data_IF_491414475942
#
_entry.id   IF_491414475942
#
_cell.length_a   1.000
_cell.length_b   1.000
_cell.length_c   1.000
_cell.angle_alpha   90.00
_cell.angle_beta   90.00
_cell.angle_gamma   90.00
#
_symmetry.space_group_name_H-M   'P 1'
#
loop_
_entity.id
_entity.type
_entity.pdbx_description
1 polymer ?
#
# COMPACT_ATOMS: atom_id res chain seq x y z
N UNK A 1 -21.21 3.28 -66.24
CA UNK A 1 -21.28 3.79 -64.54
C UNK A 1 -19.47 4.19 -64.46
N UNK A 2 -19.18 5.25 -64.24
CA UNK A 2 -18.31 5.65 -63.99
C UNK A 2 -18.14 5.23 -62.51
N UNK A 3 -16.63 4.09 -61.81
CA UNK A 3 -16.86 3.84 -60.67
C UNK A 3 -16.03 5.00 -59.83
N UNK A 4 -16.37 5.42 -58.42
CA UNK A 4 -16.33 6.38 -57.72
C UNK A 4 -15.75 6.27 -56.83
N UNK A 5 -14.97 5.24 -56.86
CA UNK A 5 -14.08 4.58 -55.32
C UNK A 5 -12.96 5.28 -55.34
N UNK A 6 -12.58 5.67 -53.51
CA UNK A 6 -11.56 6.25 -53.41
C UNK A 6 -10.84 5.24 -52.90
N UNK A 7 -9.52 4.56 -52.39
CA UNK A 7 -8.89 4.63 -51.23
C UNK A 7 -7.79 5.38 -50.81
N UNK A 8 -7.51 4.86 -49.33
CA UNK A 8 -6.25 5.94 -48.32
C UNK A 8 -5.60 5.08 -48.03
N UNK A 9 -4.39 5.19 -47.75
CA UNK A 9 -2.95 4.52 -47.60
C UNK A 9 -3.13 4.90 -45.69
N UNK A 10 -3.82 3.81 -44.85
CA UNK A 10 -4.29 4.29 -43.23
C UNK A 10 -2.57 4.55 -43.04
N UNK A 11 -1.46 3.51 -44.07
CA UNK A 11 -0.22 3.53 -42.93
C UNK A 11 0.88 4.75 -43.83
N UNK A 12 0.93 5.63 -43.03
CA UNK A 12 1.50 6.92 -43.65
C UNK A 12 2.55 7.22 -42.86
N UNK A 13 3.26 8.89 -42.93
CA UNK A 13 4.68 9.18 -42.39
C UNK A 13 4.21 9.53 -40.54
N UNK A 14 2.84 10.04 -40.70
CA UNK A 14 2.23 10.70 -39.40
C UNK A 14 1.60 9.80 -38.45
N UNK A 15 0.76 8.34 -39.42
CA UNK A 15 0.65 7.11 -38.70
C UNK A 15 1.88 6.28 -38.33
N UNK A 16 2.98 6.80 -38.87
CA UNK A 16 3.74 5.49 -38.61
C UNK A 16 4.80 6.48 -37.53
N UNK A 17 4.72 7.81 -37.33
CA UNK A 17 5.50 8.37 -36.29
C UNK A 17 4.62 7.80 -35.28
N UNK A 18 3.01 7.79 -35.30
CA UNK A 18 2.66 8.00 -33.90
C UNK A 18 2.70 6.65 -33.54
N UNK A 19 2.54 5.57 -34.29
CA UNK A 19 3.09 4.40 -33.72
C UNK A 19 4.02 3.66 -33.01
N UNK A 20 5.57 4.77 -34.37
CA UNK A 20 6.88 4.48 -33.12
C UNK A 20 6.58 5.53 -31.72
N UNK A 21 6.23 6.14 -31.55
CA UNK A 21 5.93 6.73 -30.47
C UNK A 21 5.19 6.28 -29.52
N UNK A 22 4.33 5.33 -29.63
CA UNK A 22 3.30 4.83 -28.78
C UNK A 22 4.31 3.52 -28.62
N UNK A 23 5.35 2.74 -29.59
CA UNK A 23 6.26 1.57 -29.23
C UNK A 23 7.20 2.22 -28.41
N UNK A 24 7.86 3.02 -28.43
CA UNK A 24 8.89 3.83 -27.31
C UNK A 24 8.39 4.23 -25.98
N UNK A 25 6.82 4.92 -26.13
CA UNK A 25 6.55 4.52 -24.52
C UNK A 25 6.26 3.39 -23.63
N UNK A 26 6.00 2.33 -24.79
CA UNK A 26 5.80 0.88 -24.36
C UNK A 26 6.49 0.17 -23.91
N UNK A 27 7.72 0.96 -24.53
CA UNK A 27 9.18 -0.10 -24.02
C UNK A 27 9.77 0.60 -22.75
N UNK A 28 9.55 1.73 -22.12
CA UNK A 28 10.08 3.05 -20.78
C UNK A 28 8.55 3.20 -19.94
N UNK A 29 7.76 2.29 -19.35
CA UNK A 29 6.57 2.40 -18.15
C UNK A 29 7.04 2.78 -17.69
N UNK A 30 8.64 3.23 -17.24
CA UNK A 30 9.39 3.53 -15.89
C UNK A 30 8.86 4.90 -15.07
N UNK A 31 8.03 5.79 -16.00
CA UNK A 31 7.67 7.02 -15.75
C UNK A 31 6.12 6.95 -15.07
N UNK A 32 5.68 6.26 -15.55
CA UNK A 32 3.73 5.85 -15.25
C UNK A 32 4.60 4.83 -14.34
N UNK A 33 4.87 3.75 -13.89
CA UNK A 33 5.34 3.40 -12.99
C UNK A 33 5.97 3.55 -11.67
N UNK A 34 6.43 4.76 -11.71
CA UNK A 34 7.23 6.09 -10.59
C UNK A 34 5.94 7.01 -10.03
N UNK A 35 5.07 6.99 -10.93
CA UNK A 35 3.71 7.85 -10.74
C UNK A 35 2.60 7.21 -9.80
N UNK A 36 2.57 5.46 -9.99
CA UNK A 36 2.16 4.63 -9.49
C UNK A 36 2.42 4.32 -8.25
N UNK A 37 3.85 4.17 -8.11
CA UNK A 37 4.36 3.95 -6.87
C UNK A 37 4.18 4.98 -5.50
N UNK A 38 4.40 5.77 -6.50
CA UNK A 38 4.06 7.20 -5.15
C UNK A 38 2.59 7.56 -4.61
N UNK A 39 1.19 6.96 -6.03
CA UNK A 39 0.32 7.22 -5.48
C UNK A 39 0.23 5.99 -4.00
N UNK A 40 0.63 4.88 -4.44
CA UNK A 40 0.38 3.55 -3.91
C UNK A 40 1.22 3.44 -2.38
N UNK A 41 2.47 4.62 -2.22
CA UNK A 41 3.14 4.49 -0.93
C UNK A 41 2.06 5.72 -0.54
N UNK A 42 1.43 6.68 -0.76
CA UNK A 42 0.29 7.59 -0.27
C UNK A 42 -0.71 7.05 0.93
N UNK A 43 -1.31 5.81 -0.61
CA UNK A 43 -2.73 5.23 -0.57
C UNK A 43 -2.21 4.14 0.97
N UNK A 44 -1.01 3.60 0.86
CA UNK A 44 0.15 2.55 2.13
C UNK A 44 -0.68 3.33 3.39
N UNK A 45 -0.20 4.77 3.12
CA UNK A 45 -0.11 5.67 4.52
C UNK A 45 -1.51 6.04 5.14
N UNK A 46 -2.85 5.93 3.94
CA UNK A 46 -4.09 6.18 4.00
C UNK A 46 -4.32 4.51 5.16
N UNK A 47 -4.08 3.99 4.69
CA UNK A 47 -4.45 2.23 5.48
C UNK A 47 -4.35 2.55 6.65
N UNK A 48 -3.18 3.12 7.14
CA UNK A 48 -2.82 3.23 8.67
C UNK A 48 -3.79 4.20 9.49
N UNK A 49 -3.74 5.27 8.50
CA UNK A 49 -4.82 6.95 8.95
C UNK A 49 -6.17 5.96 9.19
N UNK A 50 -6.82 5.09 8.49
CA UNK A 50 -8.29 4.34 8.49
C UNK A 50 -7.93 3.24 9.15
N UNK A 51 -6.86 2.52 9.37
CA UNK A 51 -7.08 1.29 9.85
C UNK A 51 -8.08 0.33 9.49
N UNK A 52 -7.33 0.27 7.67
CA UNK A 52 -8.37 -0.77 7.11
C UNK A 52 -7.39 -1.42 6.12
N UNK A 53 -7.68 -2.05 5.07
CA UNK A 53 -7.51 -2.61 3.92
C UNK A 53 -7.47 -1.83 2.89
N UNK A 54 -7.15 -2.44 1.45
CA UNK A 54 -7.49 -1.40 0.35
C UNK A 54 -8.72 -1.86 0.06
N UNK A 55 -9.31 -2.53 0.78
CA UNK A 55 -11.23 -3.02 0.22
C UNK A 55 -11.81 -1.92 1.10
N UNK A 56 -11.62 -1.59 2.19
CA UNK A 56 -12.17 -0.33 3.30
C UNK A 56 -12.36 -1.34 4.41
N UNK A 57 -11.81 -3.01 4.47
CA UNK A 57 -12.36 -3.52 5.67
C UNK A 57 -11.30 -3.38 6.80
N UNK A 58 -12.04 -3.01 8.16
CA UNK A 58 -11.51 -2.37 9.04
C UNK A 58 -10.68 -3.46 9.39
N UNK A 59 -9.25 -3.55 10.04
CA UNK A 59 -8.35 -4.57 10.49
C UNK A 59 -8.60 -4.77 11.74
N UNK A 60 -8.08 -6.14 12.05
CA UNK A 60 -8.46 -6.90 13.13
C UNK A 60 -7.78 -5.67 14.61
N UNK A 61 -8.35 -5.64 15.51
CA UNK A 61 -8.34 -5.01 16.84
C UNK A 61 -6.79 -5.61 17.36
N UNK A 62 -6.09 -4.43 18.19
CA UNK A 62 -5.27 -5.33 18.74
C UNK A 62 -5.89 -6.37 20.36
N UNK A 63 -5.15 -7.33 20.24
CA UNK A 63 -5.44 -7.86 21.79
C UNK A 63 -5.04 -7.50 22.67
N UNK A 64 -6.18 -7.75 23.60
CA UNK A 64 -6.61 -7.36 25.07
C UNK A 64 -5.09 -6.94 26.22
N UNK A 65 -4.44 -7.95 25.86
CA UNK A 65 -2.85 -8.12 26.53
C UNK A 65 -2.13 -6.81 26.17
N UNK A 66 -2.15 -6.84 24.43
CA UNK A 66 -1.37 -5.94 23.61
C UNK A 66 -1.72 -4.44 24.20
N UNK A 67 -2.60 -4.41 24.31
CA UNK A 67 -3.94 -3.02 25.02
C UNK A 67 -3.21 -2.54 26.56
N UNK A 68 -3.20 -3.85 27.12
CA UNK A 68 -2.53 -3.66 28.48
C UNK A 68 -1.55 -3.34 28.68
N UNK A 69 -0.56 -3.71 27.72
CA UNK A 69 1.07 -3.59 27.94
C UNK A 69 1.32 -2.20 27.35
N UNK A 70 0.36 -1.75 26.48
CA UNK A 70 0.69 -0.57 26.27
C UNK A 70 0.34 0.71 26.87
N UNK A 71 -0.74 0.13 27.95
CA UNK A 71 -0.91 1.37 28.62
C UNK A 71 -0.03 1.17 30.15
N UNK A 72 0.36 -0.17 30.56
CA UNK A 72 1.60 0.18 31.12
C UNK A 72 2.72 0.74 30.83
N UNK A 73 3.07 0.59 29.72
CA UNK A 73 4.08 0.95 29.11
C UNK A 73 4.12 2.56 29.01
N UNK A 74 2.79 3.02 28.36
CA UNK A 74 2.43 4.33 28.59
C UNK A 74 1.96 5.06 29.82
N UNK A 75 2.64 5.45 30.27
CA UNK A 75 2.24 6.44 32.10
C UNK A 75 2.03 5.44 32.48
N UNK A 76 2.05 4.36 32.24
CA UNK A 76 2.15 2.81 33.79
C UNK A 76 0.91 3.58 34.69
N UNK A 77 0.92 3.51 35.85
CA UNK A 77 0.00 3.81 37.00
C UNK A 77 -0.89 4.95 36.60
N UNK A 78 -0.66 5.86 36.12
CA UNK A 78 -1.39 6.98 36.07
C UNK A 78 -2.72 6.27 35.21
N UNK A 79 -2.32 5.60 34.16
CA UNK A 79 -4.26 4.96 33.97
C UNK A 79 -4.98 4.46 34.24
N UNK A 80 -5.00 3.71 35.35
CA UNK A 80 -5.22 3.13 36.63
C UNK A 80 -5.89 4.09 37.73
N UNK A 81 -7.06 4.21 38.28
CA UNK A 81 -7.03 4.51 39.65
C UNK A 81 -6.86 3.26 40.48
N UNK A 82 -7.01 3.72 41.60
CA UNK A 82 -6.30 3.02 42.94
C UNK A 82 -7.43 1.37 43.29
N UNK A 83 -8.40 1.51 42.49
CA UNK A 83 -9.00 0.05 42.44
C UNK A 83 -8.83 -0.41 41.14
N UNK A 84 -7.76 -0.14 40.41
CA UNK A 84 -7.50 -1.04 39.23
C UNK A 84 -8.09 -0.47 38.06
N UNK A 85 -9.42 0.27 38.10
CA UNK A 85 -10.18 0.41 37.03
C UNK A 85 -9.29 2.12 36.14
N UNK A 86 -9.80 1.71 34.73
CA UNK A 86 -9.43 2.94 33.83
C UNK A 86 -9.48 4.18 34.61
N UNK A 87 -8.54 4.92 34.59
CA UNK A 87 -8.69 6.39 35.25
C UNK A 87 -9.11 7.44 33.57
N UNK A 88 -9.67 8.19 33.80
CA UNK A 88 -10.09 9.23 32.66
C UNK A 88 -8.57 9.65 31.87
N UNK A 89 -7.66 9.84 32.09
CA UNK A 89 -6.50 9.26 31.25
C UNK A 89 -6.20 8.54 30.49
N UNK A 90 -6.16 6.86 31.30
CA UNK A 90 -6.45 6.07 30.56
C UNK A 90 -7.22 5.70 29.69
N UNK A 91 -8.58 6.12 29.71
CA UNK A 91 -9.43 6.34 28.56
C UNK A 91 -9.43 7.01 27.39
N UNK A 92 -8.76 8.00 27.88
CA UNK A 92 -8.42 8.66 26.32
C UNK A 92 -6.88 8.07 25.95
N UNK A 93 -6.12 7.70 26.38
CA UNK A 93 -4.73 7.10 25.83
C UNK A 93 -4.87 6.05 25.08
N UNK A 94 -6.16 4.90 25.83
CA UNK A 94 -7.14 3.78 25.00
C UNK A 94 -7.48 4.40 23.81
N UNK A 95 -8.64 4.96 24.28
CA UNK A 95 -9.30 5.46 22.63
C UNK A 95 -8.10 6.36 21.68
N UNK A 96 -7.36 6.73 21.98
CA UNK A 96 -6.44 7.71 20.75
C UNK A 96 -5.11 6.35 20.32
N UNK A 97 -5.41 5.53 20.40
CA UNK A 97 -4.59 3.81 20.03
C UNK A 97 -4.53 3.36 18.86
N UNK A 98 -3.64 3.26 18.11
CA UNK A 98 -3.46 3.30 17.08
C UNK A 98 -3.41 2.01 16.73
N UNK A 99 -3.39 0.94 15.62
CA UNK A 99 -3.38 -0.35 14.95
C UNK A 99 -1.57 -0.17 14.11
N UNK A 100 -0.71 -0.62 14.74
CA UNK A 100 0.53 -0.36 13.77
C UNK A 100 0.85 0.64 13.96
N UNK A 101 0.65 1.71 15.05
CA UNK A 101 1.17 3.08 15.22
C UNK A 101 2.00 3.20 16.59
N UNK A 102 2.83 3.68 16.75
CA UNK A 102 3.35 3.77 18.21
C UNK A 102 4.12 5.12 17.59
N UNK A 103 5.03 5.08 17.14
CA UNK A 103 6.18 6.19 16.65
C UNK A 103 6.52 6.74 15.01
N UNK A 104 4.91 5.97 14.26
CA UNK A 104 5.25 5.63 12.75
C UNK A 104 6.29 5.07 12.23
N UNK A 105 7.26 4.29 13.12
CA UNK A 105 8.18 3.93 12.47
C UNK A 105 7.84 2.93 11.71
N UNK A 106 6.87 1.78 11.68
CA UNK A 106 6.50 1.15 10.72
C UNK A 106 5.78 1.59 9.16
N UNK A 107 5.11 2.79 10.06
CA UNK A 107 4.71 3.34 8.53
C UNK A 107 5.37 4.08 7.74
N UNK A 108 6.43 4.51 8.21
CA UNK A 108 7.51 5.21 7.17
C UNK A 108 8.19 4.10 6.33
N UNK A 109 8.63 3.30 7.24
CA UNK A 109 9.08 1.89 6.94
C UNK A 109 7.98 0.92 5.93
N UNK A 110 6.86 1.41 5.34
CA UNK A 110 6.05 0.37 5.35
C UNK A 110 5.87 0.13 3.70
N UNK A 111 6.59 1.15 2.97
CA UNK A 111 6.48 1.14 1.15
C UNK A 111 7.97 1.54 1.04
N UNK A 112 8.77 0.99 0.49
CA UNK A 112 9.98 1.16 -0.24
C UNK A 112 9.88 0.63 -1.96
N UNK A 113 10.33 1.70 -2.56
CA UNK A 113 9.68 1.26 -4.35
C UNK A 113 10.96 0.89 -5.21
N UNK A 114 11.67 0.61 -6.41
CA UNK A 114 11.77 0.99 -7.22
C UNK A 114 11.71 0.19 -8.78
N UNK A 115 11.81 1.09 -9.71
CA UNK A 115 10.95 0.59 -11.19
C UNK A 115 12.32 0.83 -12.34
N UNK A 116 12.13 -0.28 -13.16
CA UNK A 116 12.61 -0.61 -14.48
C UNK A 116 12.07 0.36 -15.29
N UNK A 117 12.02 -0.32 -16.86
CA UNK A 117 11.40 0.08 -17.92
C UNK A 117 10.22 -0.50 -18.06
N UNK A 118 10.03 -1.88 -17.47
CA UNK A 118 9.07 -2.77 -17.50
C UNK A 118 8.95 -3.20 -16.17
N UNK A 119 9.02 -3.20 -15.08
CA UNK A 119 8.83 -3.62 -13.80
C UNK A 119 8.71 -2.81 -12.62
N UNK A 120 7.88 -2.75 -11.44
CA UNK A 120 7.91 -2.07 -10.45
C UNK A 120 8.28 -3.39 -8.92
N UNK A 121 8.98 -2.86 -8.48
CA UNK A 121 9.16 -3.30 -7.41
C UNK A 121 8.87 -2.70 -5.88
N UNK A 122 8.12 -2.99 -5.19
CA UNK A 122 7.71 -2.43 -4.21
C UNK A 122 7.71 -3.47 -3.11
N UNK A 123 7.87 -2.71 -1.66
CA UNK A 123 7.55 -3.61 -0.14
C UNK A 123 8.39 -2.63 1.00
N UNK A 124 8.43 -3.72 2.24
CA UNK A 124 9.14 -3.48 2.95
C UNK A 124 10.19 -3.44 3.21
N UNK A 125 11.93 -2.95 2.67
CA UNK A 125 12.74 -3.00 2.42
C UNK A 125 13.38 -2.02 2.95
N UNK A 126 14.77 -2.61 3.73
CA UNK A 126 16.23 -1.58 3.35
C UNK A 126 16.11 -0.48 4.45
N UNK A 127 15.26 -1.19 5.48
CA UNK A 127 15.36 -0.09 6.82
C UNK A 127 15.26 -1.21 8.14
N UNK A 128 15.96 -2.41 7.73
CA UNK A 128 15.94 -3.35 8.74
C UNK A 128 14.92 -3.94 9.69
N UNK A 129 12.89 -3.33 9.04
CA UNK A 129 11.91 -4.06 9.70
C UNK A 129 11.65 -4.88 8.55
N UNK A 130 12.07 -5.28 7.97
CA UNK A 130 11.89 -5.61 6.87
C UNK A 130 10.18 -7.27 6.84
N UNK A 131 11.54 -7.99 7.91
CA UNK A 131 10.23 -9.10 8.24
C UNK A 131 9.63 -8.76 8.94
N UNK A 132 9.74 -7.74 10.14
CA UNK A 132 8.88 -7.36 10.99
C UNK A 132 7.52 -6.70 9.77
N UNK A 133 7.18 -5.76 9.26
CA UNK A 133 6.48 -5.13 8.30
C UNK A 133 5.86 -6.05 7.38
N UNK A 134 6.21 -7.08 6.90
CA UNK A 134 6.10 -8.22 5.87
C UNK A 134 4.95 -8.96 6.87
N UNK A 135 5.30 -9.69 8.01
CA UNK A 135 4.31 -10.12 9.13
C UNK A 135 2.93 -9.39 9.24
N UNK A 136 3.66 -8.17 9.51
CA UNK A 136 2.38 -7.60 10.14
C UNK A 136 1.01 -7.25 8.90
N UNK A 137 1.31 -6.90 7.41
CA UNK A 137 0.83 -6.89 6.05
C UNK A 137 0.26 -8.16 5.84
N UNK A 138 0.48 -9.25 5.84
CA UNK A 138 0.19 -10.58 5.47
C UNK A 138 -0.70 -11.60 6.30
N UNK A 139 0.37 -11.57 8.04
CA UNK A 139 -0.40 -11.98 8.97
C UNK A 139 0.86 -13.51 9.39
N UNK A 140 0.36 -14.16 9.90
CA UNK A 140 1.31 -15.64 10.29
C UNK A 140 1.63 -15.80 11.55
N UNK A 141 2.68 -16.87 11.85
CA UNK A 141 2.83 -17.12 13.56
C UNK A 141 3.84 -16.77 13.27
N UNK A 142 4.28 -16.30 14.93
CA UNK A 142 5.22 -15.39 15.52
C UNK A 142 5.39 -15.42 16.89
N UNK A 143 6.71 -15.00 17.44
CA UNK A 143 7.27 -15.23 19.04
C UNK A 143 7.68 -16.23 19.30
N UNK A 144 7.83 -16.78 20.28
CA UNK A 144 8.70 -17.83 20.58
C UNK A 144 8.03 -19.27 20.49
N UNK A 145 8.83 -20.27 19.17
CA UNK A 145 8.17 -21.51 19.00
C UNK A 145 7.11 -20.81 17.93
N UNK A 146 6.66 -20.02 17.29
CA UNK A 146 5.58 -19.79 16.72
C UNK A 146 4.69 -20.10 17.04
N UNK A 147 4.50 -19.84 17.93
CA UNK A 147 2.68 -20.30 18.50
C UNK A 147 2.13 -18.92 18.50
N UNK A 148 2.24 -17.83 18.16
CA UNK A 148 1.20 -16.51 18.24
C UNK A 148 1.11 -16.00 16.54
N UNK A 149 -0.39 -16.23 16.19
CA UNK A 149 -1.46 -15.87 15.35
C UNK A 149 -1.21 -14.25 15.45
N UNK A 150 -0.31 -13.61 14.24
CA UNK A 150 -0.80 -12.38 13.79
C UNK A 150 -1.60 -12.34 12.69
N UNK A 151 -2.70 -11.77 13.12
CA UNK A 151 -3.70 -11.40 11.90
C UNK A 151 -3.19 -10.58 10.92
N UNK A 152 -3.58 -10.64 9.40
CA UNK A 152 -3.52 -9.63 8.60
C UNK A 152 -3.95 -8.47 8.66
N UNK A 153 -3.04 -7.11 8.16
CA UNK A 153 -3.43 -6.14 8.39
C UNK A 153 -2.68 -5.07 6.99
N UNK A 154 -3.36 -5.90 5.64
CA UNK A 154 -2.91 -5.79 4.65
C UNK A 154 -2.69 -3.83 4.07
N UNK A 155 -1.86 -3.34 4.35
CA UNK A 155 -1.51 -1.80 4.35
C UNK A 155 -0.74 -1.97 2.58
N UNK A 156 -0.09 -2.57 2.21
CA UNK A 156 0.32 -2.53 0.89
C UNK A 156 -0.93 -3.54 -0.26
N UNK A 157 -0.73 -2.65 -1.65
CA UNK A 157 -1.68 -2.88 -2.76
C UNK A 157 -1.36 -4.55 -2.71
N UNK A 158 -1.00 -5.33 -2.39
CA UNK A 158 -0.83 -6.94 -2.78
C UNK A 158 -1.29 -7.99 -1.90
N UNK A 159 -1.52 -8.89 -2.23
CA UNK A 159 -2.34 -9.76 -1.46
C UNK A 159 -1.18 -10.78 -1.37
N UNK A 160 -0.82 -12.17 -0.56
CA UNK A 160 -0.18 -13.19 -0.15
C UNK A 160 0.58 -13.53 -1.62
N UNK A 161 -0.24 -13.58 -2.55
CA UNK A 161 0.19 -14.30 -3.93
C UNK A 161 0.82 -13.70 -5.49
N UNK A 162 0.75 -11.86 -4.88
CA UNK A 162 1.33 -11.06 -5.51
C UNK A 162 0.30 -10.24 -6.49
N UNK A 163 -0.90 -10.73 -6.27
CA UNK A 163 -1.77 -9.88 -6.88
C UNK A 163 -2.44 -8.94 -6.09
N UNK A 164 -2.46 -7.70 -7.70
CA UNK A 164 -2.82 -6.03 -6.76
C UNK A 164 -4.38 -6.31 -6.27
N UNK A 165 -4.34 -5.52 -5.45
CA UNK A 165 -5.74 -5.65 -5.05
C UNK A 165 -6.97 -4.60 -5.81
N UNK A 166 -7.77 -4.73 -6.45
CA UNK A 166 -8.75 -4.32 -7.50
C UNK A 166 -8.38 -2.35 -7.50
N UNK A 167 -8.11 -1.94 -6.48
CA UNK A 167 -8.33 -0.03 -6.77
C UNK A 167 -7.01 0.12 -7.20
N UNK A 168 -6.06 -0.79 -6.40
CA UNK A 168 -4.51 -0.41 -7.17
C UNK A 168 -4.61 -0.61 -8.46
N UNK A 169 -5.29 -1.93 -8.91
CA UNK A 169 -5.19 -2.47 -10.06
C UNK A 169 -5.40 -1.53 -10.97
N UNK A 170 -6.47 -0.85 -10.89
CA UNK A 170 -7.95 0.08 -11.81
C UNK A 170 -7.14 1.40 -11.68
N UNK A 171 -6.12 1.73 -10.41
CA UNK A 171 -4.81 3.20 -10.41
C UNK A 171 -4.13 2.99 -11.72
N UNK A 172 -3.47 1.95 -11.44
CA UNK A 172 -2.30 1.47 -12.43
C UNK A 172 -2.89 1.83 -13.87
N UNK A 173 -3.98 1.16 -14.20
CA UNK A 173 -4.25 1.17 -15.70
C UNK A 173 -4.47 2.71 -16.49
N UNK A 174 -5.05 3.63 -14.91
CA UNK A 174 -5.75 4.98 -15.20
C UNK A 174 -4.06 5.30 -15.48
N UNK A 175 -3.29 5.25 -14.86
CA UNK A 175 -1.50 6.52 -15.36
C UNK A 175 -1.07 5.91 -16.64
N UNK A 176 -1.02 3.99 -16.27
CA UNK A 176 -0.57 3.91 -17.86
C UNK A 176 -1.43 4.07 -19.07
N UNK A 177 -2.85 4.81 -19.28
CA UNK A 177 -3.62 5.38 -20.14
C UNK A 177 -3.34 6.63 -20.08
N UNK A 178 -3.10 7.54 -18.90
CA UNK A 178 -2.73 9.31 -19.37
C UNK A 178 -1.52 9.23 -19.67
N UNK A 179 -0.39 8.45 -19.48
CA UNK A 179 1.04 8.06 -20.18
C UNK A 179 1.08 8.27 -21.56
N UNK A 180 0.32 7.40 -21.95
CA UNK A 180 -0.29 7.35 -23.60
C UNK A 180 -0.88 8.20 -24.13
N UNK A 181 -1.67 8.85 -23.89
CA UNK A 181 -2.66 9.76 -23.81
C UNK A 181 -2.08 11.34 -24.26
N UNK A 182 -0.70 11.94 -23.42
CA UNK A 182 0.16 13.33 -23.45
C UNK A 182 0.76 13.42 -24.55
N UNK A 183 -0.03 12.92 -25.88
CA UNK A 183 0.47 13.01 -27.05
C UNK A 183 0.41 14.88 -27.61
#
# INVERSE_FOLDING_TARGET
>A
MSDNSFEIQVINDSVGQALGQLLAQAHNLRPALLDFAEWAKAETDQRFADQADWHGQPWAPNAELTLANYLRNHGGSKNFKKDGKLSAAGTRRLAAKRILQVDGTLRRAAFSYDATSDSLRFGPWGNGLDAYAAIQNFGGQAGRGLKVTIPMRQYLPVDVDGTLADPAEAKLLDILATHFQQT
#
